data_IF_874842621404
#
_entry.id   IF_874842621404
#
_cell.length_a   1.000
_cell.length_b   1.000
_cell.length_c   1.000
_cell.angle_alpha   90.00
_cell.angle_beta   90.00
_cell.angle_gamma   90.00
#
_symmetry.space_group_name_H-M   'P 1'
#
loop_
_entity.id
_entity.type
_entity.pdbx_description
1 polymer ?
#
# COMPACT_ATOMS: atom_id res chain seq x y z
N UNK A 1 -0.41 0.36 -14.74
CA UNK A 1 -1.47 -0.35 -13.47
C UNK A 1 -3.15 0.56 -14.07
N UNK A 2 -3.78 0.03 -13.57
CA UNK A 2 -5.33 0.26 -13.55
C UNK A 2 -6.03 1.46 -12.14
N UNK A 3 -5.27 1.20 -11.49
CA UNK A 3 -5.53 1.75 -10.14
C UNK A 3 -4.53 2.38 -9.34
N UNK A 4 -3.22 2.19 -9.32
CA UNK A 4 -2.42 2.34 -9.04
C UNK A 4 -1.52 3.26 -9.65
N UNK A 5 -0.75 4.57 -9.75
CA UNK A 5 0.26 5.79 -10.42
C UNK A 5 1.71 5.44 -9.86
N UNK A 6 2.68 5.49 -11.29
CA UNK A 6 3.85 5.94 -10.22
C UNK A 6 4.20 6.86 -10.08
N UNK A 7 5.26 7.60 -9.93
CA UNK A 7 5.18 9.08 -8.72
C UNK A 7 5.29 10.21 -10.03
N UNK A 8 5.62 10.41 -11.30
CA UNK A 8 5.33 10.87 -12.45
C UNK A 8 4.09 10.84 -13.11
N UNK A 9 3.30 9.73 -12.63
CA UNK A 9 1.84 9.94 -13.06
C UNK A 9 0.69 10.44 -12.42
N UNK A 10 1.22 11.22 -11.06
CA UNK A 10 0.61 11.76 -9.99
C UNK A 10 -0.17 12.96 -11.03
N UNK A 11 -1.30 13.14 -10.11
CA UNK A 11 -2.25 14.54 -10.75
C UNK A 11 -2.58 15.40 -9.45
N UNK A 12 -2.32 14.81 -8.09
CA UNK A 12 -2.21 15.64 -6.95
C UNK A 12 -1.52 15.04 -6.06
N UNK A 13 -1.56 15.48 -4.90
CA UNK A 13 -0.90 14.91 -3.96
C UNK A 13 -1.50 13.88 -2.99
N UNK A 14 -2.80 13.88 -3.16
CA UNK A 14 -3.55 12.82 -1.88
C UNK A 14 -3.31 11.58 -2.46
N UNK A 15 -2.48 10.68 -1.95
CA UNK A 15 -2.33 9.19 -2.07
C UNK A 15 -1.73 8.71 -1.46
N UNK A 16 -2.26 7.41 -0.86
CA UNK A 16 -1.14 6.30 -0.31
C UNK A 16 -0.51 6.16 -0.88
N UNK A 17 0.91 6.26 -0.39
CA UNK A 17 2.16 5.42 -1.02
C UNK A 17 2.82 4.09 -0.75
N UNK A 18 2.60 3.39 -1.26
CA UNK A 18 3.35 1.91 -0.98
C UNK A 18 5.28 2.49 -1.19
N UNK A 19 5.88 1.81 -0.18
CA UNK A 19 6.58 2.38 -0.13
C UNK A 19 7.90 1.29 0.26
N UNK A 20 8.86 0.70 -0.32
CA UNK A 20 9.88 -0.41 -0.20
C UNK A 20 10.45 -0.45 0.73
N UNK A 21 10.29 -1.41 1.97
CA UNK A 21 11.01 -1.43 3.43
C UNK A 21 10.18 -0.68 4.35
N UNK A 22 10.93 -0.39 5.20
CA UNK A 22 10.75 -0.02 6.48
C UNK A 22 11.17 1.71 6.32
N UNK A 23 10.19 2.49 6.18
CA UNK A 23 10.16 3.90 6.45
C UNK A 23 11.29 4.63 7.77
N UNK A 24 11.80 5.27 7.35
CA UNK A 24 12.93 5.72 8.31
C UNK A 24 13.21 7.07 8.05
N UNK A 25 12.54 8.05 8.82
CA UNK A 25 13.11 9.62 9.09
C UNK A 25 14.34 9.86 9.02
N UNK A 26 15.31 8.93 9.89
CA UNK A 26 16.73 9.46 10.24
C UNK A 26 17.56 9.07 9.07
N UNK A 27 17.33 8.11 8.19
CA UNK A 27 17.87 7.84 7.16
C UNK A 27 17.79 8.60 5.95
N UNK A 28 16.91 9.36 5.98
CA UNK A 28 16.40 10.58 5.51
C UNK A 28 15.46 9.96 3.90
N UNK A 29 14.80 9.56 4.13
CA UNK A 29 13.42 8.79 3.48
C UNK A 29 12.69 9.82 3.20
N UNK A 30 12.01 10.35 2.07
CA UNK A 30 11.07 11.08 1.58
C UNK A 30 9.83 10.58 0.76
N UNK A 31 8.92 11.39 0.95
CA UNK A 31 7.72 11.05 0.70
C UNK A 31 7.77 10.96 -1.11
N UNK A 32 7.21 10.60 -2.23
CA UNK A 32 6.99 10.19 -3.59
C UNK A 32 8.51 9.68 -3.96
N UNK A 33 8.89 8.86 -3.56
CA UNK A 33 9.95 7.60 -3.47
C UNK A 33 9.47 6.95 -5.40
N UNK A 34 10.12 7.67 -5.92
CA UNK A 34 10.05 6.97 -7.38
C UNK A 34 9.87 5.71 -7.85
N UNK A 35 10.36 4.44 -6.56
CA UNK A 35 10.56 3.17 -6.71
C UNK A 35 9.10 2.72 -5.75
N UNK A 36 8.15 3.35 -5.63
CA UNK A 36 6.68 3.78 -5.15
C UNK A 36 5.89 3.68 -5.83
N UNK A 37 4.36 2.71 -5.84
CA UNK A 37 3.44 2.81 -6.12
C UNK A 37 2.47 4.00 -5.62
N UNK A 38 1.27 4.25 -5.99
CA UNK A 38 0.66 5.62 -5.28
C UNK A 38 -0.94 5.05 -5.70
N UNK A 39 -1.88 4.58 -4.66
CA UNK A 39 -3.25 4.75 -4.70
C UNK A 39 -3.89 5.94 -3.95
N UNK A 40 -4.70 6.61 -5.13
CA UNK A 40 -5.53 7.94 -4.35
C UNK A 40 -6.11 7.29 -3.34
N UNK A 41 -6.58 8.13 -2.35
CA UNK A 41 -6.97 8.04 -1.00
C UNK A 41 -8.37 7.55 -1.31
N UNK A 42 -9.55 8.70 -2.32
CA UNK A 42 -10.84 8.16 -2.55
C UNK A 42 -11.01 6.80 -3.44
N UNK A 43 -10.03 5.78 -4.14
CA UNK A 43 -9.89 4.45 -4.18
C UNK A 43 -9.80 3.31 -2.70
N UNK A 44 -8.84 4.34 -2.01
CA UNK A 44 -8.62 3.41 -1.10
C UNK A 44 -9.48 3.46 -0.10
N UNK A 45 -10.37 3.87 0.26
CA UNK A 45 -11.84 4.15 0.92
C UNK A 45 -12.86 3.47 0.09
N UNK A 46 -13.30 3.39 -0.87
CA UNK A 46 -14.18 3.91 -1.70
C UNK A 46 -14.15 1.72 -1.95
N UNK A 47 -13.17 1.38 -2.04
CA UNK A 47 -12.77 0.09 -2.73
C UNK A 47 -12.84 -0.52 -1.13
N UNK A 48 -12.35 -0.26 -0.06
CA UNK A 48 -12.85 -0.63 1.46
C UNK A 48 -11.39 -1.36 1.49
N UNK A 49 -9.97 -1.30 0.98
CA UNK A 49 -8.92 -1.31 1.55
C UNK A 49 -8.34 -1.01 2.81
N UNK A 50 -8.94 0.03 3.16
CA UNK A 50 -8.36 0.67 4.54
C UNK A 50 -9.18 0.02 5.50
N UNK A 51 -10.69 -0.42 5.25
CA UNK A 51 -11.00 -1.12 5.87
C UNK A 51 -10.52 -2.95 6.70
N UNK A 52 -9.94 -3.01 5.29
CA UNK A 52 -9.20 -4.35 5.86
C UNK A 52 -8.12 -4.52 6.02
N UNK A 53 -7.18 -3.34 5.87
CA UNK A 53 -6.14 -2.73 6.95
C UNK A 53 -6.21 -2.83 8.04
N UNK A 54 -7.35 -2.13 8.65
CA UNK A 54 -7.98 -1.77 9.75
C UNK A 54 -8.18 -2.85 10.73
N UNK A 55 -8.59 -3.94 9.81
CA UNK A 55 -8.92 -5.07 10.22
C UNK A 55 -7.79 -5.82 10.83
N UNK A 56 -6.55 -6.27 10.15
CA UNK A 56 -5.44 -6.96 10.01
C UNK A 56 -4.43 -6.33 10.37
N UNK A 57 -4.01 -4.84 10.70
CA UNK A 57 -3.39 -4.32 11.48
C UNK A 57 -3.41 -3.85 12.77
N UNK A 58 -3.30 -4.12 14.17
CA UNK A 58 -3.78 -3.63 15.58
C UNK A 58 -3.86 -2.08 15.49
N UNK A 59 -2.69 -1.55 14.65
CA UNK A 59 -1.98 -0.37 14.91
C UNK A 59 -2.29 0.34 13.52
N UNK A 60 -3.33 0.02 13.11
CA UNK A 60 -3.34 0.98 12.05
C UNK A 60 -3.39 2.63 12.18
N UNK A 61 -2.90 3.17 11.22
CA UNK A 61 -2.85 4.62 11.18
C UNK A 61 -3.06 5.29 9.88
N UNK A 62 -4.25 6.01 9.37
CA UNK A 62 -4.59 6.44 8.48
C UNK A 62 -3.91 7.44 8.23
N UNK A 63 -3.34 8.47 8.84
CA UNK A 63 -2.28 9.62 8.53
C UNK A 63 -0.46 9.13 8.38
N UNK A 64 -0.18 8.02 8.96
CA UNK A 64 1.09 7.17 9.33
C UNK A 64 1.39 6.50 8.77
N UNK A 65 2.30 5.88 9.51
CA UNK A 65 3.17 4.58 8.89
C UNK A 65 2.97 3.33 9.15
N UNK A 66 2.52 2.62 7.87
CA UNK A 66 2.02 1.16 8.34
C UNK A 66 2.71 0.19 7.62
N UNK A 67 3.65 -0.50 8.36
CA UNK A 67 4.74 -1.42 8.05
C UNK A 67 3.64 -2.84 7.94
N UNK A 68 4.16 -3.19 6.83
CA UNK A 68 3.61 -4.49 6.53
C UNK A 68 4.27 -5.69 5.89
N UNK A 69 4.23 -6.78 6.95
CA UNK A 69 4.95 -8.08 7.10
C UNK A 69 4.79 -9.07 5.50
N UNK A 70 4.84 -10.44 4.82
CA UNK A 70 4.59 -11.17 4.15
C UNK A 70 3.16 -11.72 4.72
N UNK A 71 3.25 -12.05 5.88
CA UNK A 71 1.72 -12.60 6.65
C UNK A 71 1.07 -11.88 6.48
N UNK A 72 1.07 -10.27 6.81
CA UNK A 72 -0.20 -9.68 7.17
C UNK A 72 -0.75 -9.11 5.70
N UNK A 73 0.42 -9.52 4.60
CA UNK A 73 0.11 -8.96 3.34
C UNK A 73 -0.72 -10.32 2.87
N UNK A 74 -0.57 -11.80 3.19
CA UNK A 74 -1.17 -12.64 2.61
C UNK A 74 -2.74 -12.51 3.26
N UNK A 75 -2.75 -12.10 4.53
CA UNK A 75 -3.97 -11.95 5.33
C UNK A 75 -5.15 -10.67 4.65
N UNK A 76 -4.32 -9.38 4.07
CA UNK A 76 -5.12 -8.44 3.19
C UNK A 76 -5.31 -9.11 2.14
N UNK A 77 -4.42 -10.06 1.48
CA UNK A 77 -5.32 -10.59 0.40
C UNK A 77 -6.71 -11.72 0.04
N UNK A 78 -5.96 -12.57 1.35
CA UNK A 78 -7.10 -13.28 1.45
C UNK A 78 -8.41 -12.55 1.52
N UNK A 79 -9.00 -11.58 2.66
CA UNK A 79 -10.03 -10.87 2.83
C UNK A 79 -10.77 -9.96 1.63
N UNK A 80 -9.11 -9.60 0.69
CA UNK A 80 -9.59 -8.89 -0.90
C UNK A 80 -10.06 -9.90 -1.70
N UNK A 81 -9.80 -11.19 -1.69
CA UNK A 81 -10.40 -12.02 -2.00
C UNK A 81 -11.71 -12.52 -1.83
N UNK A 82 -11.96 -12.48 -0.87
CA UNK A 82 -13.25 -12.68 0.38
C UNK A 82 -14.52 -11.75 -0.36
N UNK A 83 -13.71 -10.54 -0.40
CA UNK A 83 -14.83 -9.06 -0.67
C UNK A 83 -15.02 -9.22 -2.40
N UNK A 84 -14.33 -9.55 -2.86
CA UNK A 84 -14.10 -9.46 -4.37
C UNK A 84 -14.05 -7.96 -4.75
N UNK A 85 -14.15 -7.87 -6.07
CA UNK A 85 -14.51 -6.28 -7.19
C UNK A 85 -13.45 -5.68 -6.73
N UNK A 86 -13.42 -4.50 -6.74
CA UNK A 86 -12.25 -3.31 -7.01
C UNK A 86 -11.54 -3.96 -6.08
N UNK A 87 -11.38 -4.15 -4.50
CA UNK A 87 -10.07 -4.03 -3.93
C UNK A 87 -9.55 -5.49 -4.03
N UNK A 88 -9.96 -6.77 -4.51
CA UNK A 88 -9.44 -7.58 -5.30
C UNK A 88 -8.23 -7.79 -6.73
N UNK A 89 -9.07 -6.91 -7.05
CA UNK A 89 -8.01 -5.93 -8.37
C UNK A 89 -6.95 -5.43 -8.01
N UNK A 90 -7.21 -4.71 -6.98
CA UNK A 90 -5.73 -3.49 -6.22
C UNK A 90 -4.98 -4.44 -5.70
N UNK A 91 -5.16 -5.87 -4.91
CA UNK A 91 -4.61 -6.08 -4.83
C UNK A 91 -3.98 -7.22 -5.66
N UNK A 92 -4.42 -7.33 -6.09
CA UNK A 92 -3.57 -8.43 -7.45
C UNK A 92 -2.77 -7.55 -8.65
N UNK A 93 -3.22 -6.83 -9.09
CA UNK A 93 -2.29 -5.30 -9.37
C UNK A 93 -1.31 -4.84 -8.97
N UNK A 94 -1.35 -4.89 -7.41
CA UNK A 94 -0.06 -4.74 -6.94
C UNK A 94 0.73 -5.71 -6.76
N UNK A 95 0.61 -7.12 -6.66
CA UNK A 95 1.25 -8.78 -6.42
C UNK A 95 2.71 -8.55 -6.64
N UNK A 96 3.01 -8.25 -8.26
CA UNK A 96 4.56 -8.09 -8.61
C UNK A 96 4.91 -7.27 -7.65
N UNK A 97 4.85 -6.00 -7.55
CA UNK A 97 5.54 -5.24 -6.79
C UNK A 97 5.59 -5.40 -5.53
N UNK A 98 4.74 -5.86 -5.02
CA UNK A 98 4.97 -6.62 -3.51
C UNK A 98 5.84 -7.44 -3.62
N UNK A 99 5.46 -8.90 -4.17
CA UNK A 99 6.39 -9.80 -4.25
C UNK A 99 7.85 -8.95 -4.42
N UNK A 100 8.74 -7.98 -5.19
CA UNK A 100 9.73 -7.24 -5.46
C UNK A 100 10.22 -6.67 -3.96
N UNK A 101 9.22 -5.87 -3.43
CA UNK A 101 9.41 -5.57 -2.59
C UNK A 101 9.89 -6.42 -1.38
N UNK A 102 9.16 -7.60 -1.23
CA UNK A 102 9.56 -8.68 -0.29
C UNK A 102 10.93 -9.25 -0.57
N UNK A 103 10.99 -9.49 -1.75
CA UNK A 103 12.54 -10.35 -2.44
C UNK A 103 13.84 -9.49 -1.82
N UNK A 104 13.24 -7.66 -1.74
CA UNK A 104 14.58 -7.08 -1.71
C UNK A 104 14.79 -6.50 -0.45
N UNK A 105 13.40 -6.06 0.22
CA UNK A 105 13.59 -5.47 1.93
C UNK A 105 13.19 -5.82 2.85
N UNK A 106 12.24 -7.27 2.54
CA UNK A 106 10.88 -8.07 3.29
C UNK A 106 10.07 -7.46 3.86
N UNK A 107 9.96 -6.38 3.76
CA UNK A 107 8.50 -6.21 3.90
C UNK A 107 7.90 -4.43 2.95
N UNK A 108 7.27 -4.33 2.92
CA UNK A 108 6.75 -2.33 2.77
C UNK A 108 6.22 -1.62 3.62
N UNK A 109 5.95 -0.65 3.36
CA UNK A 109 5.15 0.62 4.17
C UNK A 109 4.20 1.37 3.50
N UNK A 110 3.07 1.19 3.82
CA UNK A 110 1.85 1.96 3.54
C UNK A 110 1.75 3.24 4.33
N UNK A 111 2.13 4.62 3.59
CA UNK A 111 2.32 6.13 4.35
C UNK A 111 0.78 6.47 3.84
N UNK A 112 0.30 6.75 4.88
CA UNK A 112 -1.09 7.52 4.34
C UNK A 112 -0.34 9.11 4.82
N UNK A 113 -0.98 10.20 3.67
CA UNK A 113 -1.10 11.55 3.44
C UNK A 113 -2.48 12.11 4.47
#
# INVERSE_FOLDING_TARGET
MKYFVHNNERVSTVYYEFFKGEWDWDKGDRYHNDGSIFLHDDIMYTCGLEEILKNVLSDYDDCGENLIYPEKWEEVCRLAEKKGGIVKEITDEAALWVEDAFENCGCFTILGL
#
